data_IF_816627171924
#
_entry.id   IF_816627171924
#
_cell.length_a   1.000
_cell.length_b   1.000
_cell.length_c   1.000
_cell.angle_alpha   90.00
_cell.angle_beta   90.00
_cell.angle_gamma   90.00
#
_symmetry.space_group_name_H-M   'P 1'
#
loop_
_entity.id
_entity.type
_entity.pdbx_description
1 polymer ?
#
# COMPACT_ATOMS: atom_id res chain seq x y z
N UNK A 1 16.04 -21.31 -19.48
CA UNK A 1 16.20 -20.19 -18.37
C UNK A 1 14.74 -19.85 -18.27
N UNK A 2 14.02 -20.32 -17.27
CA UNK A 2 12.62 -19.83 -16.88
C UNK A 2 13.21 -18.67 -16.20
N UNK A 3 12.00 -17.45 -16.96
CA UNK A 3 12.37 -15.91 -16.18
C UNK A 3 12.18 -16.42 -14.95
N UNK A 4 12.32 -15.25 -13.98
CA UNK A 4 12.45 -15.05 -12.64
C UNK A 4 11.15 -14.38 -12.59
N UNK A 5 9.85 -14.91 -12.21
CA UNK A 5 8.62 -14.74 -11.84
C UNK A 5 8.49 -13.89 -10.55
N UNK A 6 8.43 -12.49 -11.60
CA UNK A 6 8.33 -11.31 -10.50
C UNK A 6 7.11 -11.42 -9.51
N UNK A 7 7.74 -10.87 -8.52
CA UNK A 7 6.76 -11.18 -7.73
C UNK A 7 6.09 -10.21 -6.94
N UNK A 8 4.73 -9.89 -7.47
CA UNK A 8 3.69 -9.06 -6.89
C UNK A 8 3.16 -8.84 -5.71
N UNK A 9 2.74 -8.36 -4.52
CA UNK A 9 2.22 -8.71 -3.81
C UNK A 9 0.95 -7.07 -4.05
N UNK A 10 -0.24 -7.89 -3.55
CA UNK A 10 -1.31 -6.66 -3.77
C UNK A 10 -2.09 -7.19 -2.51
N UNK A 11 -2.38 -5.99 -1.76
CA UNK A 11 -3.17 -5.47 -1.02
C UNK A 11 -3.32 -4.50 -0.85
N UNK A 12 -4.99 -4.57 0.26
CA UNK A 12 -5.63 -2.98 0.31
C UNK A 12 -4.41 -2.07 1.69
N UNK A 13 -3.95 -2.43 2.21
CA UNK A 13 -2.99 -1.56 2.73
C UNK A 13 -1.48 -2.05 2.44
N UNK A 14 -0.38 -0.99 1.84
CA UNK A 14 1.23 -1.00 1.47
C UNK A 14 1.73 -0.53 2.73
N UNK A 15 3.08 -1.01 2.49
CA UNK A 15 4.35 -0.89 3.72
C UNK A 15 4.47 0.50 4.33
N UNK A 16 3.56 1.88 3.55
CA UNK A 16 3.97 2.98 3.66
C UNK A 16 2.73 3.69 3.55
N UNK A 17 2.16 4.73 4.04
CA UNK A 17 1.50 6.59 3.80
C UNK A 17 2.09 7.08 3.35
N UNK A 18 1.51 7.97 3.15
CA UNK A 18 2.42 9.49 2.73
C UNK A 18 1.85 10.75 3.52
N UNK A 19 2.70 11.71 4.23
CA UNK A 19 2.55 13.14 4.87
C UNK A 19 3.04 14.10 3.80
N UNK A 20 2.25 15.09 3.91
CA UNK A 20 3.04 16.57 3.43
C UNK A 20 4.13 17.09 3.76
N UNK A 21 5.30 16.88 3.45
CA UNK A 21 6.58 18.14 4.08
C UNK A 21 6.48 19.08 4.36
N UNK A 22 6.88 20.32 5.35
CA UNK A 22 6.24 21.65 4.99
C UNK A 22 7.40 22.26 3.49
N UNK A 23 7.96 21.85 2.84
CA UNK A 23 8.85 21.74 1.47
C UNK A 23 8.32 21.69 0.42
N UNK A 24 6.70 20.85 0.57
CA UNK A 24 5.81 20.52 -0.34
C UNK A 24 5.88 19.62 -0.72
N UNK A 25 6.65 18.49 -0.73
CA UNK A 25 7.23 17.15 -0.67
C UNK A 25 6.11 16.37 -0.14
N UNK A 26 6.53 14.91 0.12
CA UNK A 26 6.02 13.73 0.63
C UNK A 26 6.86 12.98 1.62
N UNK A 27 6.87 12.79 2.79
CA UNK A 27 7.57 12.10 3.62
C UNK A 27 6.77 10.56 3.56
N UNK A 28 7.31 9.24 3.61
CA UNK A 28 6.45 8.24 4.11
C UNK A 28 6.85 7.85 5.63
N UNK A 29 5.28 7.30 5.68
CA UNK A 29 4.79 7.00 7.30
C UNK A 29 4.55 5.27 7.26
N UNK A 30 5.20 4.38 8.42
CA UNK A 30 5.16 3.23 7.89
C UNK A 30 3.49 2.86 8.35
N UNK A 31 2.89 2.14 7.31
CA UNK A 31 1.70 1.41 7.26
C UNK A 31 1.42 0.27 8.45
N UNK A 32 0.51 1.17 9.44
CA UNK A 32 -0.07 -0.01 9.94
C UNK A 32 -1.08 -1.25 10.11
N UNK A 33 -0.20 -2.40 10.56
CA UNK A 33 -1.28 -3.36 11.03
C UNK A 33 -0.56 -4.56 10.60
N UNK A 34 -0.54 -5.74 11.19
CA UNK A 34 -0.65 -7.27 11.06
C UNK A 34 0.74 -7.73 9.68
N UNK A 35 -0.30 -7.67 8.51
CA UNK A 35 -0.04 -7.67 7.68
C UNK A 35 1.22 -7.03 7.00
N UNK A 36 1.48 -6.27 7.47
CA UNK A 36 2.68 -5.36 6.86
C UNK A 36 3.94 -5.70 7.12
N UNK A 37 4.16 -5.93 8.51
CA UNK A 37 4.85 -6.61 9.20
C UNK A 37 5.43 -8.19 9.24
N UNK A 38 3.93 -9.01 8.62
CA UNK A 38 4.52 -10.28 8.12
C UNK A 38 5.20 -10.46 6.93
N UNK A 39 4.64 -9.31 6.13
CA UNK A 39 4.87 -8.87 4.79
C UNK A 39 6.56 -8.55 4.57
N UNK A 40 6.83 -7.27 4.81
CA UNK A 40 8.42 -6.77 5.29
C UNK A 40 9.53 -8.27 5.20
N UNK A 41 9.53 -9.25 5.45
CA UNK A 41 10.55 -10.45 5.78
C UNK A 41 10.37 -10.66 4.10
N UNK A 42 9.50 -11.07 3.66
CA UNK A 42 9.05 -11.39 2.34
C UNK A 42 9.87 -10.33 1.01
N UNK A 43 10.15 -9.27 1.03
CA UNK A 43 10.28 -8.10 0.20
C UNK A 43 11.78 -7.88 0.32
N UNK A 44 12.55 -8.46 1.55
CA UNK A 44 14.13 -8.40 1.98
C UNK A 44 14.72 -9.15 1.28
N UNK A 45 13.68 -10.55 0.88
CA UNK A 45 14.37 -11.30 0.59
C UNK A 45 14.32 -11.78 -1.07
N UNK A 46 13.56 -11.14 -2.08
CA UNK A 46 13.06 -11.25 -3.20
C UNK A 46 12.66 -9.67 -3.77
N UNK A 47 13.32 -9.12 -4.61
CA UNK A 47 12.46 -8.12 -5.70
C UNK A 47 11.17 -8.31 -6.03
N UNK A 48 10.55 -7.34 -5.00
CA UNK A 48 8.82 -7.83 -5.23
C UNK A 48 8.22 -6.08 -5.45
N UNK A 49 7.07 -5.98 -6.00
CA UNK A 49 6.23 -4.86 -6.80
C UNK A 49 5.48 -5.32 -5.13
N UNK A 50 5.06 -4.36 -4.61
CA UNK A 50 3.87 -4.10 -3.69
C UNK A 50 2.97 -2.95 -3.94
N UNK A 51 1.72 -3.55 -4.50
CA UNK A 51 0.76 -2.69 -5.11
C UNK A 51 -0.82 -2.52 -3.69
N UNK A 52 -0.90 -1.05 -3.53
CA UNK A 52 -1.88 -0.64 -2.44
C UNK A 52 -2.43 0.38 -3.24
N UNK A 53 -4.16 0.28 -2.24
CA UNK A 53 -4.70 1.72 -2.57
C UNK A 53 -4.22 3.01 -1.91
N UNK A 54 -4.44 3.88 -2.02
CA UNK A 54 -4.24 5.22 -1.63
C UNK A 54 -4.84 5.48 -0.39
N UNK A 55 -4.63 5.63 0.69
CA UNK A 55 -5.66 5.63 1.87
C UNK A 55 -5.94 7.41 2.49
N UNK A 56 -5.58 8.03 2.11
CA UNK A 56 -5.20 9.62 1.95
C UNK A 56 -5.19 10.45 0.71
N UNK A 57 -5.81 12.09 0.75
CA UNK A 57 -5.63 12.69 -0.39
C UNK A 57 -3.99 12.85 -0.69
N UNK A 58 -3.62 12.86 0.41
CA UNK A 58 -1.89 12.81 0.33
C UNK A 58 -0.66 11.59 -0.45
N UNK A 59 -1.62 10.69 -0.24
CA UNK A 59 -1.16 9.09 -0.62
C UNK A 59 -1.53 9.43 -2.23
N UNK A 60 -2.73 9.86 -2.64
CA UNK A 60 -3.10 10.22 -4.21
C UNK A 60 -2.50 11.18 -5.16
N UNK A 61 -1.63 12.05 -4.10
CA UNK A 61 -0.93 13.18 -4.57
C UNK A 61 0.50 12.44 -4.79
N UNK A 62 0.96 11.85 -3.77
CA UNK A 62 2.17 11.13 -3.90
C UNK A 62 2.35 10.49 -5.36
N UNK A 63 1.29 9.23 -5.73
CA UNK A 63 1.08 8.72 -6.67
C UNK A 63 1.41 9.40 -7.67
N UNK A 64 0.38 10.21 -8.20
CA UNK A 64 0.24 11.12 -9.45
C UNK A 64 1.49 12.07 -9.52
N UNK A 65 2.77 12.66 -8.81
CA UNK A 65 4.13 12.50 -8.87
C UNK A 65 4.72 11.70 -9.95
N UNK A 66 4.37 10.22 -9.66
CA UNK A 66 4.58 9.27 -10.54
C UNK A 66 3.97 8.53 -11.39
N UNK A 67 3.16 9.32 -11.85
CA UNK A 67 2.37 9.11 -13.11
C UNK A 67 1.41 7.90 -12.65
N UNK A 68 1.06 7.48 -11.65
CA UNK A 68 0.64 6.54 -11.23
C UNK A 68 0.71 4.87 -11.40
N UNK A 69 2.22 5.00 -11.74
CA UNK A 69 3.25 3.66 -11.69
C UNK A 69 3.87 3.66 -10.45
N UNK A 70 4.68 2.24 -10.41
CA UNK A 70 5.56 2.33 -9.37
C UNK A 70 6.82 2.96 -9.08
N UNK A 71 6.92 3.36 -8.16
CA UNK A 71 8.11 3.99 -7.72
C UNK A 71 8.95 3.23 -6.42
N UNK A 72 9.96 3.57 -5.76
CA UNK A 72 10.97 3.35 -4.53
C UNK A 72 10.63 4.54 -3.56
N UNK A 73 10.58 3.80 -2.45
CA UNK A 73 10.35 4.19 -1.24
C UNK A 73 11.52 4.12 -0.01
N UNK A 74 11.47 4.47 0.78
CA UNK A 74 12.62 4.56 1.72
C UNK A 74 11.49 4.40 3.12
N UNK A 75 11.87 3.39 3.85
CA UNK A 75 10.93 3.11 5.14
C UNK A 75 11.56 2.31 6.22
N UNK A 76 12.26 2.96 7.58
CA UNK A 76 12.88 2.09 7.79
C UNK A 76 14.17 1.32 7.60
N UNK A 77 15.32 1.75 6.74
CA UNK A 77 16.68 1.28 6.40
C UNK A 77 16.08 0.31 5.45
N UNK A 78 14.93 0.44 4.84
CA UNK A 78 14.21 -0.69 3.57
C UNK A 78 13.74 0.23 2.46
N UNK A 79 14.33 -0.15 1.78
CA UNK A 79 13.26 0.20 -0.16
C UNK A 79 12.52 -0.49 -0.55
N UNK A 80 11.42 -0.30 -0.13
CA UNK A 80 10.32 -1.04 -0.89
C UNK A 80 9.96 -0.26 -2.30
N UNK A 81 9.61 -1.37 -3.19
CA UNK A 81 9.26 -1.07 -4.76
C UNK A 81 7.55 -1.19 -4.57
N UNK A 82 6.93 0.13 -4.32
CA UNK A 82 5.64 0.04 -4.24
C UNK A 82 5.04 0.74 -5.16
N UNK A 83 3.65 0.49 -5.37
CA UNK A 83 2.56 1.28 -6.87
C UNK A 83 1.09 1.23 -5.63
N UNK A 84 0.87 2.63 -5.95
CA UNK A 84 -0.07 3.33 -5.10
C UNK A 84 -1.27 3.10 -5.83
N UNK A 85 -2.67 2.39 -5.81
CA UNK A 85 -3.87 2.65 -6.76
C UNK A 85 -4.94 3.71 -6.03
N UNK A 86 -5.31 4.61 -6.52
CA UNK A 86 -6.12 5.45 -6.32
C UNK A 86 -7.42 4.87 -7.26
N UNK A 87 -8.70 4.71 -6.44
CA UNK A 87 -10.01 4.29 -6.53
C UNK A 87 -10.94 5.30 -6.39
N UNK A 88 -11.90 5.30 -7.44
CA UNK A 88 -12.51 5.79 -6.82
C UNK A 88 -13.54 6.28 -5.72
N UNK A 89 -14.35 7.26 -4.74
CA UNK A 89 -14.19 7.39 -3.65
C UNK A 89 -15.44 6.42 -3.22
N UNK A 90 -16.48 6.46 -3.94
CA UNK A 90 -17.56 5.57 -3.99
C UNK A 90 -17.34 4.69 -3.80
N UNK A 91 -16.56 4.15 -4.38
CA UNK A 91 -15.99 2.72 -5.00
C UNK A 91 -15.55 2.28 -3.30
N UNK A 92 -14.13 2.74 -3.33
CA UNK A 92 -13.52 3.21 -2.21
C UNK A 92 -14.45 2.82 -0.82
N UNK A 93 -15.41 3.55 -0.31
CA UNK A 93 -16.56 3.55 0.47
C UNK A 93 -16.91 2.58 0.84
N UNK A 94 -17.71 1.85 -0.49
CA UNK A 94 -18.31 0.52 -0.44
C UNK A 94 -17.33 -0.93 -0.25
N UNK A 95 -16.61 -0.95 -0.93
CA UNK A 95 -15.16 -2.04 -1.00
C UNK A 95 -15.18 -1.90 0.57
N UNK A 96 -14.36 -1.08 1.03
CA UNK A 96 -13.74 -1.01 2.74
C UNK A 96 -14.58 -0.83 4.26
N UNK A 97 -15.94 0.42 3.96
CA UNK A 97 -16.32 0.74 5.32
C UNK A 97 -17.93 0.19 5.13
N UNK A 98 -18.36 -0.55 3.50
CA UNK A 98 -19.41 -1.45 3.79
C UNK A 98 -18.86 -2.85 4.19
N UNK A 99 -18.32 -3.41 2.94
CA UNK A 99 -18.19 -4.88 2.79
C UNK A 99 -16.99 -5.00 3.72
N UNK A 100 -15.81 -4.94 3.48
CA UNK A 100 -14.42 -5.46 3.93
C UNK A 100 -14.92 -5.06 5.15
N UNK A 101 -14.54 -3.91 6.06
CA UNK A 101 -15.05 -3.96 8.25
C UNK A 101 -15.95 -4.45 8.29
N UNK A 102 -16.83 -4.29 8.38
CA UNK A 102 -18.55 -4.26 8.38
C UNK A 102 -19.04 -5.64 8.73
N UNK A 103 -18.80 -6.26 7.27
CA UNK A 103 -19.58 -7.43 7.20
C UNK A 103 -18.11 -8.37 7.05
N UNK A 104 -17.36 -8.70 6.06
CA UNK A 104 -16.88 -9.45 5.87
C UNK A 104 -15.23 -9.82 7.27
N UNK A 105 -15.17 -8.97 7.94
CA UNK A 105 -14.27 -8.62 9.26
C UNK A 105 -14.93 -9.17 10.85
N UNK A 106 -16.57 -9.26 10.34
CA UNK A 106 -17.29 -9.70 11.87
C UNK A 106 -17.64 -11.13 11.50
N UNK A 107 -18.17 -11.12 10.35
CA UNK A 107 -18.22 -12.96 9.67
C UNK A 107 -16.90 -13.69 9.80
N UNK A 108 -15.53 -13.31 9.45
CA UNK A 108 -14.30 -13.98 9.64
C UNK A 108 -13.91 -14.24 11.27
N UNK A 109 -14.37 -13.23 12.31
CA UNK A 109 -14.20 -13.15 13.68
C UNK A 109 -14.83 -13.74 14.49
N UNK A 110 -16.23 -14.03 14.02
CA UNK A 110 -16.88 -14.68 14.69
C UNK A 110 -18.07 -13.90 15.71
N UNK A 111 -18.40 -12.59 15.08
CA UNK A 111 -19.05 -11.47 15.96
C UNK A 111 -19.94 -10.71 15.51
#
# INVERSE_FOLDING_TARGET
MSGDVELVLVSNRGPATFERTKDGGFEPRRGGGGLVTALTGLVHHRDALWIASTLSDEDAEAAAQHGGGSFECELEDVTYRIRLVESDADAYERFYNVVANPMLWFIQHYL
#
